data_IF_610511061886
#
_entry.id   IF_610511061886
#
_cell.length_a   1.000
_cell.length_b   1.000
_cell.length_c   1.000
_cell.angle_alpha   90.00
_cell.angle_beta   90.00
_cell.angle_gamma   90.00
#
_symmetry.space_group_name_H-M   'P 1'
#
loop_
_entity.id
_entity.type
_entity.pdbx_description
1 polymer ?
#
# COMPACT_ATOMS: atom_id res chain seq x y z
N UNK A 1 13.05 -16.95 13.56
CA UNK A 1 13.12 -15.27 13.54
C UNK A 1 11.93 -14.84 13.19
N UNK A 2 10.94 -13.81 12.90
CA UNK A 2 10.24 -13.42 12.25
C UNK A 2 10.57 -12.85 11.03
N UNK A 3 10.73 -13.33 9.43
CA UNK A 3 10.98 -12.52 8.28
C UNK A 3 10.17 -10.98 8.13
N UNK A 4 10.28 -10.00 7.84
CA UNK A 4 9.36 -9.05 6.96
C UNK A 4 10.08 -8.29 6.09
N UNK A 5 9.04 -7.73 5.61
CA UNK A 5 9.35 -6.94 4.13
C UNK A 5 8.20 -5.72 4.58
N UNK A 6 8.91 -4.52 3.91
CA UNK A 6 8.39 -3.36 3.87
C UNK A 6 8.64 -3.02 2.65
N UNK A 7 6.97 -2.63 2.05
CA UNK A 7 6.66 -2.08 0.67
C UNK A 7 6.18 -0.36 0.67
N UNK A 8 6.65 0.24 -0.39
CA UNK A 8 5.70 1.46 -0.42
C UNK A 8 5.04 1.56 -1.69
N UNK A 9 4.08 1.92 -1.51
CA UNK A 9 2.62 2.29 -2.26
C UNK A 9 2.33 3.53 -2.56
N UNK A 10 1.95 4.14 -3.64
CA UNK A 10 1.28 5.74 -3.91
C UNK A 10 -0.06 5.47 -4.81
N UNK A 11 -0.57 6.55 -3.90
CA UNK A 11 -2.24 6.59 -4.23
C UNK A 11 -2.38 6.76 -5.98
N UNK A 12 -2.87 5.62 -6.61
CA UNK A 12 -3.21 5.51 -7.85
C UNK A 12 -4.24 6.44 -7.98
N UNK A 13 -5.70 5.90 -7.27
CA UNK A 13 -7.06 6.50 -7.31
C UNK A 13 -8.13 6.20 -6.52
N UNK A 14 -9.43 6.75 -6.25
CA UNK A 14 -10.12 6.88 -5.08
C UNK A 14 -11.42 5.96 -6.04
N UNK A 15 -12.33 5.41 -4.92
CA UNK A 15 -13.54 4.69 -5.75
C UNK A 15 -14.66 4.97 -4.63
N UNK A 16 -15.07 4.93 -4.69
CA UNK A 16 -16.85 5.35 -3.89
C UNK A 16 -16.20 4.94 -2.31
N UNK A 17 -15.59 3.59 -1.87
CA UNK A 17 -15.39 3.20 -0.35
C UNK A 17 -13.99 2.58 -0.40
N UNK A 18 -13.26 2.46 -1.67
CA UNK A 18 -12.00 2.32 -1.50
C UNK A 18 -10.65 2.99 -1.98
N UNK A 19 -9.58 3.19 -2.09
CA UNK A 19 -8.89 3.64 -2.48
C UNK A 19 -7.55 2.73 -3.11
N UNK A 20 -7.43 2.88 -4.23
CA UNK A 20 -6.41 2.25 -5.08
C UNK A 20 -5.00 2.34 -4.66
N UNK A 21 -4.08 1.82 -4.38
CA UNK A 21 -2.63 2.18 -4.28
C UNK A 21 -1.86 1.01 -4.84
N UNK A 22 -0.91 1.58 -5.23
CA UNK A 22 -0.12 0.85 -6.63
C UNK A 22 1.36 0.79 -5.93
N UNK A 23 2.02 -0.56 -6.21
CA UNK A 23 3.43 -0.77 -5.70
C UNK A 23 4.16 0.56 -6.41
N UNK A 24 5.25 1.35 -6.03
CA UNK A 24 6.34 1.97 -6.33
C UNK A 24 7.81 0.77 -6.90
N UNK A 25 7.37 0.73 -8.20
CA UNK A 25 8.64 0.20 -9.10
C UNK A 25 10.05 0.75 -8.20
N UNK A 26 10.69 -0.11 -7.99
CA UNK A 26 12.23 0.08 -8.00
C UNK A 26 13.14 -0.56 -8.59
N UNK A 27 14.23 -0.09 -9.20
CA UNK A 27 14.82 -0.43 -10.31
C UNK A 27 15.53 -1.70 -9.75
N UNK A 28 15.50 -2.94 -10.97
CA UNK A 28 16.02 -4.28 -10.39
C UNK A 28 15.43 -5.14 -9.57
N UNK A 29 14.45 -4.19 -9.02
CA UNK A 29 13.33 -5.49 -7.78
C UNK A 29 12.17 -5.66 -8.29
N UNK A 30 11.61 -7.00 -8.14
CA UNK A 30 10.31 -7.22 -8.50
C UNK A 30 9.53 -6.79 -7.67
N UNK A 31 8.15 -6.44 -8.34
CA UNK A 31 7.09 -6.08 -7.57
C UNK A 31 6.25 -7.18 -6.80
N UNK A 32 6.26 -6.66 -5.31
CA UNK A 32 5.37 -7.84 -4.28
C UNK A 32 4.20 -8.27 -4.22
N UNK A 33 3.13 -6.64 -4.20
CA UNK A 33 1.75 -6.68 -4.06
C UNK A 33 1.13 -6.07 -5.17
N UNK A 34 1.63 -5.52 -6.47
CA UNK A 34 1.43 -4.52 -7.54
C UNK A 34 0.33 -3.76 -6.59
N UNK A 35 -0.46 -4.10 -6.44
CA UNK A 35 -1.95 -3.20 -6.15
C UNK A 35 -2.41 -3.55 -4.92
N UNK A 36 -2.51 -2.24 -3.80
CA UNK A 36 -3.33 -2.57 -2.83
C UNK A 36 -4.79 -1.83 -2.47
N UNK A 37 -6.15 -2.78 -2.11
CA UNK A 37 -6.95 -1.68 -2.06
C UNK A 37 -7.34 -1.66 -0.69
N UNK A 38 -7.22 -0.31 0.11
CA UNK A 38 -7.15 0.17 1.30
C UNK A 38 -9.19 0.60 1.37
N UNK A 39 -9.96 0.28 2.25
CA UNK A 39 -10.98 1.07 2.76
C UNK A 39 -10.79 2.47 3.46
N UNK A 40 -11.41 3.11 2.97
CA UNK A 40 -11.44 4.50 3.13
C UNK A 40 -11.41 5.05 4.62
N UNK A 41 -12.49 4.42 5.34
CA UNK A 41 -12.42 3.90 6.72
C UNK A 41 -11.53 3.81 7.38
N UNK A 42 -10.11 3.08 7.17
CA UNK A 42 -8.82 2.96 7.37
C UNK A 42 -8.34 4.15 7.79
N UNK A 43 -8.38 5.31 7.09
CA UNK A 43 -7.71 7.00 7.74
C UNK A 43 -9.16 7.85 8.30
N UNK A 44 -10.07 7.24 8.38
CA UNK A 44 -11.11 7.67 9.25
C UNK A 44 -11.12 8.88 8.67
N UNK A 45 -12.07 10.10 9.13
CA UNK A 45 -12.20 11.61 8.69
C UNK A 45 -11.17 12.04 8.29
N UNK A 46 -10.07 11.92 8.32
CA UNK A 46 -8.40 12.35 7.69
C UNK A 46 -8.25 12.38 6.61
N UNK A 47 -7.19 13.29 5.68
CA UNK A 47 -7.07 13.21 4.20
C UNK A 47 -6.48 12.09 4.23
N UNK A 48 -6.96 11.67 3.19
CA UNK A 48 -6.07 10.03 2.18
C UNK A 48 -4.99 10.35 2.13
N UNK A 49 -3.73 9.63 2.37
CA UNK A 49 -2.84 9.99 2.10
C UNK A 49 -2.18 9.28 0.56
N UNK A 50 -1.33 10.04 0.15
CA UNK A 50 -0.84 9.76 -1.42
C UNK A 50 0.28 8.72 -1.20
N UNK A 51 0.95 8.68 -0.33
CA UNK A 51 1.85 7.33 -0.25
C UNK A 51 1.30 7.00 1.49
N UNK A 52 1.70 5.08 1.06
CA UNK A 52 1.82 4.75 2.08
C UNK A 52 2.66 3.25 2.45
N UNK A 53 3.17 2.87 3.71
CA UNK A 53 3.96 1.43 3.66
C UNK A 53 3.11 0.31 4.11
N UNK A 54 3.04 -0.28 3.48
CA UNK A 54 2.87 -1.75 4.06
C UNK A 54 4.08 -2.78 4.26
N UNK A 55 4.13 -3.52 5.48
CA UNK A 55 4.74 -4.58 6.43
C UNK A 55 3.95 -5.54 6.24
N UNK A 56 5.14 -6.48 5.55
CA UNK A 56 4.26 -7.92 5.42
C UNK A 56 5.11 -8.97 6.27
N UNK A 57 5.05 -9.20 7.16
CA UNK A 57 5.39 -10.41 8.49
C UNK A 57 5.46 -11.74 8.27
N UNK A 58 6.27 -12.77 8.17
CA UNK A 58 5.93 -14.34 8.34
C UNK A 58 6.86 -14.61 9.10
N UNK A 59 6.70 -16.24 9.29
CA UNK A 59 7.38 -17.29 10.42
C UNK A 59 8.39 -17.91 9.62
#
# INVERSE_FOLDING_TARGET
MSDKRIITLEKEKETKNTIRYKEIETEGSPLIMKTAYIQKETFKQGKIPEKISITIEWE
#
